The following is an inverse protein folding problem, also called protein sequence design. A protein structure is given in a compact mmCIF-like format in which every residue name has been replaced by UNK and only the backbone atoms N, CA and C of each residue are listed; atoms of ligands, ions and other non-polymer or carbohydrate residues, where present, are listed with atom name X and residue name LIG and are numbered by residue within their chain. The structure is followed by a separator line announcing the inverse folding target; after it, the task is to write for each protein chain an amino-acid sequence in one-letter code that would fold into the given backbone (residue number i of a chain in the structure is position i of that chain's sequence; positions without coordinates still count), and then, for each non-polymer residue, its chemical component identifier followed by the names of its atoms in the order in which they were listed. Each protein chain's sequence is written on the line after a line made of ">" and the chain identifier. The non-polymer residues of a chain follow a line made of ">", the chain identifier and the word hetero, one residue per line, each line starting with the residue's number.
data_IF_765085818191
#
_entry.id   IF_765085818191
#
_cell.length_a   1.000
_cell.length_b   1.000
_cell.length_c   1.000
_cell.angle_alpha   90.00
_cell.angle_beta   90.00
_cell.angle_gamma   90.00
#
_symmetry.space_group_name_H-M   'P 1'
#
loop_
_entity.id
_entity.type
_entity.pdbx_description
1 polymer ?
#
# COMPACT_ATOMS: atom_id res chain seq x y z
N UNK A 1 12.01 18.54 -2.64
CA UNK A 1 10.86 18.03 -3.42
C UNK A 1 9.53 18.33 -3.00
N UNK A 2 8.44 19.49 -2.87
CA UNK A 2 7.76 19.57 -3.02
C UNK A 2 6.34 18.46 -3.25
N UNK A 3 5.48 18.28 -2.16
CA UNK A 3 4.68 17.08 -2.11
C UNK A 3 2.91 18.12 -2.55
N UNK A 4 2.00 17.84 -3.94
CA UNK A 4 0.94 18.35 -3.96
C UNK A 4 0.02 17.17 -3.75
N UNK A 5 -0.98 17.27 -2.38
CA UNK A 5 -1.94 16.80 -2.85
C UNK A 5 -3.37 17.68 -2.97
N UNK A 6 -4.06 16.81 -3.64
CA UNK A 6 -5.43 17.86 -4.10
C UNK A 6 -6.56 16.94 -3.21
N UNK A 7 -7.37 17.60 -3.04
CA UNK A 7 -8.78 17.34 -2.15
C UNK A 7 -9.68 17.56 -2.47
N UNK A 8 -10.41 16.53 -3.51
CA UNK A 8 -11.64 17.14 -4.72
C UNK A 8 -13.25 16.11 -3.64
N UNK A 9 -14.25 16.32 -3.78
CA UNK A 9 -14.78 15.84 -3.32
C UNK A 9 -16.29 16.89 -3.69
N UNK A 10 -17.91 16.58 -3.09
CA UNK A 10 -18.76 17.71 -3.98
C UNK A 10 -18.96 18.56 -2.98
N UNK A 11 -19.92 19.76 -2.85
CA UNK A 11 -20.70 20.55 -2.29
C UNK A 11 -21.00 19.80 -1.03
N UNK A 12 -20.22 20.05 0.18
CA UNK A 12 -20.51 20.08 1.86
C UNK A 12 -20.20 18.64 1.84
N UNK A 13 -19.15 17.93 1.60
CA UNK A 13 -18.75 16.38 1.49
C UNK A 13 -17.82 16.46 2.99
N UNK A 14 -17.26 17.15 3.33
CA UNK A 14 -16.33 18.24 4.10
C UNK A 14 -14.62 18.30 4.11
N UNK A 15 -14.20 18.06 2.75
CA UNK A 15 -13.02 18.50 2.59
C UNK A 15 -12.58 19.44 3.28
N UNK A 16 -12.44 20.64 3.91
CA UNK A 16 -12.14 22.09 4.57
C UNK A 16 -12.01 21.09 6.35
N UNK A 17 -13.25 20.44 6.44
CA UNK A 17 -12.82 19.33 8.14
C UNK A 17 -11.94 18.32 7.47
N UNK A 18 -11.87 17.66 7.07
CA UNK A 18 -10.69 16.59 6.51
C UNK A 18 -9.21 17.74 6.29
N UNK A 19 -9.08 18.35 5.32
CA UNK A 19 -7.75 19.16 5.23
C UNK A 19 -7.53 19.58 6.73
N UNK A 20 -8.34 20.54 7.45
CA UNK A 20 -8.13 20.92 8.79
C UNK A 20 -7.22 20.00 9.82
N UNK A 21 -7.97 18.91 10.30
CA UNK A 21 -8.02 17.40 10.76
C UNK A 21 -6.03 17.04 10.43
N UNK A 22 -6.00 16.95 8.75
CA UNK A 22 -4.46 16.76 8.98
C UNK A 22 -3.71 17.52 9.22
N UNK A 23 -3.92 19.25 8.90
CA UNK A 23 -2.88 19.95 9.56
C UNK A 23 -2.99 19.51 10.87
N UNK A 24 -3.72 19.71 11.44
CA UNK A 24 -3.71 19.45 13.16
C UNK A 24 -2.30 18.27 13.33
N UNK A 25 -2.75 17.15 13.33
CA UNK A 25 -2.37 15.89 13.77
C UNK A 25 -1.39 15.01 12.16
N UNK A 26 -1.15 15.70 11.34
CA UNK A 26 -0.39 14.51 10.65
C UNK A 26 0.88 15.50 9.73
N UNK A 27 0.28 16.64 9.52
CA UNK A 27 1.53 17.60 8.31
C UNK A 27 2.07 18.70 9.70
N UNK A 28 2.20 18.23 10.64
CA UNK A 28 3.43 18.73 11.89
C UNK A 28 4.57 19.06 11.65
N UNK A 29 4.82 20.31 11.38
CA UNK A 29 6.33 20.75 11.41
C UNK A 29 6.45 20.57 9.53
N UNK A 30 5.69 20.40 8.90
CA UNK A 30 5.70 20.58 7.43
C UNK A 30 5.78 22.32 7.01
N UNK A 31 6.56 22.73 6.20
CA UNK A 31 5.93 24.52 5.18
C UNK A 31 4.44 24.25 4.61
N UNK A 32 3.17 24.52 4.69
CA UNK A 32 2.28 24.29 4.10
C UNK A 32 2.04 25.34 3.25
N UNK A 33 1.26 25.37 1.71
CA UNK A 33 0.53 26.07 1.36
C UNK A 33 -0.88 25.66 1.38
N UNK A 34 -2.06 26.02 1.33
CA UNK A 34 -3.17 25.98 1.24
C UNK A 34 -3.97 26.58 -0.37
N UNK A 35 -4.08 26.11 -1.02
CA UNK A 35 -4.56 27.11 -2.25
C UNK A 35 -6.28 26.10 -2.22
N UNK A 36 -7.51 27.51 -1.89
CA UNK A 36 -8.42 26.76 -1.87
C UNK A 36 -8.99 27.93 -3.19
N UNK A 37 -10.28 27.01 -3.64
CA UNK A 37 -10.69 27.68 -4.93
C UNK A 37 -12.30 27.80 -4.53
N UNK A 38 -13.03 28.28 -4.19
CA UNK A 38 -14.23 28.73 -3.73
C UNK A 38 -15.06 29.47 -4.72
N UNK A 39 -16.39 29.34 -5.18
CA UNK A 39 -17.09 29.79 -5.82
C UNK A 39 -17.94 31.26 -4.95
N UNK A 40 -17.18 32.60 -5.11
CA UNK A 40 -18.04 33.55 -4.49
C UNK A 40 -18.29 33.86 -2.79
N UNK A 41 -17.16 34.90 -2.87
CA UNK A 41 -16.90 35.58 -1.40
C UNK A 41 -16.42 34.62 -0.31
N UNK A 42 -15.10 35.31 -0.32
CA UNK A 42 -14.06 35.56 1.41
C UNK A 42 -13.98 33.66 2.07
N UNK A 43 -12.91 33.30 1.92
CA UNK A 43 -12.69 32.62 3.09
C UNK A 43 -12.45 33.17 4.18
N UNK A 44 -12.91 32.22 5.34
CA UNK A 44 -13.21 33.17 6.59
C UNK A 44 -12.17 32.24 7.61
N UNK A 45 -11.16 31.66 7.00
CA UNK A 45 -10.56 30.89 8.19
C UNK A 45 -9.29 30.86 7.99
N UNK A 46 -9.33 31.86 7.33
CA UNK A 46 -7.32 32.32 7.31
C UNK A 46 -6.96 32.68 9.19
N UNK A 47 -7.39 32.86 9.97
CA UNK A 47 -7.29 33.19 10.95
C UNK A 47 -7.09 31.77 11.70
N UNK A 48 -7.78 30.90 11.82
CA UNK A 48 -7.27 29.73 12.91
C UNK A 48 -5.94 28.80 12.11
N UNK A 49 -5.68 29.06 10.78
CA UNK A 49 -4.27 28.32 10.48
C UNK A 49 -3.40 28.90 10.64
N UNK A 50 -3.57 30.09 10.59
CA UNK A 50 -1.97 31.47 11.27
C UNK A 50 -1.76 30.93 12.60
N UNK A 51 -2.90 30.56 13.51
CA UNK A 51 -2.52 30.10 15.02
C UNK A 51 -1.31 28.71 15.41
N UNK A 52 -1.53 28.09 13.73
CA UNK A 52 -0.66 26.55 14.01
C UNK A 52 0.81 26.75 13.07
N UNK A 53 1.09 28.37 12.63
CA UNK A 53 2.67 28.75 12.07
C UNK A 53 2.35 28.20 10.44
N UNK A 54 1.14 27.88 10.41
CA UNK A 54 0.98 27.62 8.73
C UNK A 54 1.13 28.78 7.77
N UNK A 55 1.59 28.91 6.99
CA UNK A 55 1.59 29.73 5.76
C UNK A 55 0.30 29.76 4.74
N UNK A 56 -0.87 30.34 5.11
CA UNK A 56 -1.76 30.03 4.40
C UNK A 56 -1.83 31.34 3.42
N UNK A 57 -1.42 30.84 1.82
CA UNK A 57 -2.18 31.76 0.66
C UNK A 57 -3.09 31.51 0.15
N UNK A 58 -4.41 32.45 0.65
CA UNK A 58 -5.46 32.01 -0.05
C UNK A 58 -5.79 33.07 -1.76
N UNK A 59 -5.82 32.04 -2.46
CA UNK A 59 -5.85 32.43 -3.94
C UNK A 59 -6.87 32.88 -4.53
N UNK A 60 -7.90 33.73 -4.34
CA UNK A 60 -9.42 33.93 -4.81
C UNK A 60 -9.35 34.54 -6.31
N UNK A 61 -8.33 34.00 -7.34
CA UNK A 61 -8.52 34.46 -8.21
C UNK A 61 -9.09 33.12 -9.26
N UNK A 62 -10.83 33.07 -9.54
CA UNK A 62 -11.09 32.44 -10.44
C UNK A 62 -11.39 31.22 -10.73
N UNK A 63 -12.17 30.48 -10.88
CA UNK A 63 -12.70 29.09 -11.41
C UNK A 63 -11.24 28.19 -11.91
N UNK A 64 -10.51 27.50 -11.23
CA UNK A 64 -9.34 27.00 -11.92
C UNK A 64 -10.11 25.88 -13.00
N UNK A 65 -11.30 25.57 -13.32
CA UNK A 65 -11.98 24.52 -13.70
C UNK A 65 -12.08 25.50 -15.76
N UNK A 66 -12.94 26.89 -15.34
CA UNK A 66 -13.34 27.36 -16.60
C UNK A 66 -12.14 28.62 -17.61
N UNK A 67 -10.77 28.91 -16.93
CA UNK A 67 -10.29 29.80 -17.94
C UNK A 67 -8.67 29.65 -17.67
N UNK A 68 -8.32 28.58 -17.16
CA UNK A 68 -6.47 29.04 -16.83
C UNK A 68 -5.82 28.01 -16.64
N UNK A 69 -5.67 27.06 -17.09
CA UNK A 69 -4.28 26.38 -17.22
C UNK A 69 -3.34 26.96 -16.90
N UNK A 70 -3.37 28.48 -17.59
CA UNK A 70 -1.86 29.47 -18.01
C UNK A 70 -2.15 30.61 -16.28
N UNK A 71 -3.04 30.46 -15.86
CA UNK A 71 -2.74 31.31 -14.23
C UNK A 71 -2.85 30.95 -13.31
N UNK A 72 -3.22 29.30 -13.34
CA UNK A 72 -2.80 28.57 -12.20
C UNK A 72 -1.22 27.93 -12.36
N UNK A 73 -1.44 27.60 -13.35
CA UNK A 73 0.21 27.22 -13.51
C UNK A 73 1.24 28.30 -12.98
N UNK A 74 1.06 29.67 -13.29
CA UNK A 74 1.97 31.27 -13.29
C UNK A 74 1.70 30.88 -11.29
N UNK A 75 0.24 30.83 -10.59
CA UNK A 75 0.51 30.92 -9.54
C UNK A 75 0.90 29.88 -8.56
N UNK A 76 0.69 28.83 -8.98
CA UNK A 76 1.74 27.99 -8.45
C UNK A 76 3.28 27.92 -8.28
N UNK A 77 3.57 28.41 -9.67
CA UNK A 77 5.15 29.00 -9.73
C UNK A 77 5.43 29.82 -8.44
N UNK A 78 4.52 30.93 -8.80
CA UNK A 78 4.89 32.27 -7.54
C UNK A 78 4.41 31.32 -6.53
N UNK A 79 3.68 30.70 -5.80
CA UNK A 79 3.79 30.02 -4.79
C UNK A 79 5.28 29.18 -4.41
N UNK A 80 5.78 28.23 -5.55
CA UNK A 80 7.00 27.54 -5.18
C UNK A 80 8.54 28.52 -5.15
N UNK A 81 8.56 29.19 -6.05
CA UNK A 81 9.34 30.79 -5.69
C UNK A 81 9.28 31.35 -4.23
N UNK A 82 8.38 31.30 -3.78
CA UNK A 82 7.92 32.64 -2.91
C UNK A 82 8.22 32.25 -1.49
N UNK A 83 7.34 30.60 -1.58
CA UNK A 83 7.27 30.58 -0.13
C UNK A 83 8.43 29.24 0.32
N UNK A 84 8.53 28.64 -0.66
CA UNK A 84 9.49 27.13 -0.78
C UNK A 84 8.88 26.01 0.01
N UNK A 85 7.60 25.75 -0.17
CA UNK A 85 6.90 24.92 0.47
C UNK A 85 6.97 23.47 0.10
N UNK A 86 7.13 22.57 1.69
CA UNK A 86 7.52 21.34 1.68
C UNK A 86 5.95 20.46 0.96
N UNK A 87 5.19 21.35 1.01
CA UNK A 87 3.80 20.57 0.60
C UNK A 87 2.84 22.04 0.16
N UNK A 88 2.08 21.74 -0.79
CA UNK A 88 0.82 21.95 -1.18
C UNK A 88 -0.38 21.48 -1.15
N UNK A 89 -1.01 22.01 -0.69
CA UNK A 89 -2.70 21.66 -0.10
C UNK A 89 -3.04 22.49 -0.86
N UNK A 90 -4.12 21.32 -2.07
CA UNK A 90 -5.13 22.18 -3.17
C UNK A 90 -6.84 21.50 -2.61
N UNK A 91 -7.46 22.73 -2.41
CA UNK A 91 -9.05 22.00 -2.05
C UNK A 91 -9.79 23.05 -3.58
N UNK A 92 -10.13 22.13 -4.43
CA UNK A 92 -10.72 22.93 -6.01
C UNK A 92 -12.53 22.85 -5.25
N UNK A 93 -13.39 23.46 -6.47
CA UNK A 93 -14.50 23.98 -6.19
C UNK A 93 -15.30 22.40 -6.55
N UNK A 94 -16.20 22.67 -5.49
CA UNK A 94 -17.34 20.92 -5.05
C UNK A 94 -17.42 20.43 -6.47
N UNK A 95 -17.85 21.64 -6.93
CA UNK A 95 -18.36 21.30 -8.78
C UNK A 95 -17.53 21.44 -9.63
N UNK A 96 -16.13 21.04 -9.73
CA UNK A 96 -15.11 20.31 -10.57
C UNK A 96 -14.27 19.09 -10.70
N UNK A 97 -14.22 19.37 -11.64
CA UNK A 97 -13.56 17.55 -12.37
C UNK A 97 -12.18 17.77 -11.73
N UNK A 98 -11.91 16.17 -10.71
CA UNK A 98 -11.20 15.99 -10.40
C UNK A 98 -9.87 16.02 -11.42
N UNK A 99 -9.85 15.39 -12.88
CA UNK A 99 -9.18 14.91 -13.92
C UNK A 99 -8.71 16.35 -14.15
N UNK A 100 -9.53 17.61 -14.36
CA UNK A 100 -8.91 18.70 -15.03
C UNK A 100 -8.08 19.57 -13.90
N UNK A 101 -8.13 19.40 -12.70
CA UNK A 101 -7.06 19.77 -11.68
C UNK A 101 -5.77 18.85 -12.15
N UNK A 102 -6.16 17.59 -11.78
CA UNK A 102 -4.91 16.66 -12.35
C UNK A 102 -4.17 16.60 -13.66
N UNK A 103 -4.62 17.01 -14.60
CA UNK A 103 -4.12 17.32 -15.38
C UNK A 103 -3.38 18.60 -15.35
N UNK A 104 -3.85 19.57 -15.14
CA UNK A 104 -3.55 20.99 -14.79
C UNK A 104 -2.14 20.95 -13.75
N UNK A 105 -2.20 20.22 -12.96
CA UNK A 105 -0.47 19.91 -12.16
C UNK A 105 0.32 19.46 -12.54
N UNK A 106 0.03 18.13 -13.61
CA UNK A 106 0.70 17.09 -14.74
C UNK A 106 1.42 18.07 -15.84
N UNK A 107 0.72 19.07 -16.31
CA UNK A 107 1.13 19.48 -17.37
C UNK A 107 2.20 20.99 -16.94
N UNK A 108 2.48 20.92 -15.81
CA UNK A 108 3.58 22.05 -15.16
C UNK A 108 4.78 21.61 -15.36
N UNK A 109 5.28 20.41 -16.15
CA UNK A 109 6.17 19.91 -16.20
C UNK A 109 7.31 20.08 -15.41
N UNK A 110 7.38 20.14 -13.52
CA UNK A 110 7.80 21.15 -12.48
C UNK A 110 9.03 19.74 -12.02
N UNK A 111 10.32 20.20 -12.02
CA UNK A 111 11.06 18.81 -11.34
C UNK A 111 11.16 18.79 -9.74
N UNK A 112 10.77 19.95 -9.56
CA UNK A 112 10.88 19.94 -8.01
C UNK A 112 9.83 19.65 -7.38
N UNK A 113 8.42 19.23 -8.06
CA UNK A 113 7.32 18.64 -7.56
C UNK A 113 6.88 17.83 -7.61
N UNK A 114 5.69 17.00 -7.13
CA UNK A 114 5.43 15.71 -7.27
C UNK A 114 3.89 15.67 -6.84
N UNK A 115 3.22 15.25 -7.37
CA UNK A 115 1.76 14.72 -7.14
C UNK A 115 1.54 14.11 -6.77
N UNK A 116 1.60 13.71 -5.11
CA UNK A 116 1.39 13.09 -4.00
C UNK A 116 -0.08 12.38 -3.85
N UNK A 117 -0.77 12.74 -3.64
CA UNK A 117 -2.36 12.37 -3.37
C UNK A 117 -3.53 12.92 -3.94
N UNK A 118 -4.29 12.05 -4.44
CA UNK A 118 -5.89 12.49 -5.12
C UNK A 118 -6.85 12.22 -4.61
N UNK A 119 -7.10 12.98 -3.52
CA UNK A 119 -8.34 11.88 -2.77
C UNK A 119 -9.93 12.83 -3.30
N UNK A 120 -10.39 12.31 -3.35
CA UNK A 120 -12.07 12.50 -3.29
C UNK A 120 -12.98 12.44 -1.79
N UNK A 121 -13.25 13.70 -1.21
CA UNK A 121 -14.16 13.19 0.22
C UNK A 121 -15.57 12.77 -0.12
N UNK A 122 -16.11 12.33 0.16
CA UNK A 122 -17.83 12.02 -0.80
C UNK A 122 -18.60 11.13 1.00
N UNK A 123 -19.46 12.17 1.01
CA UNK A 123 -21.15 11.50 2.06
C UNK A 123 -21.67 10.24 1.41
N UNK A 124 -21.49 9.91 2.55
CA UNK A 124 -21.66 8.11 2.83
C UNK A 124 -23.36 8.25 2.55
N UNK A 125 -23.86 8.64 2.87
CA UNK A 125 -25.19 9.36 2.65
C UNK A 125 -26.25 9.64 1.72
N UNK A 126 -25.28 10.32 0.59
CA UNK A 126 -25.66 10.76 -0.40
C UNK A 126 -24.95 10.69 -1.83
N UNK A 127 -24.34 9.31 -1.67
CA UNK A 127 -23.71 9.50 -3.02
C UNK A 127 -24.45 8.96 -4.30
N UNK A 128 -25.55 7.61 -4.09
CA UNK A 128 -26.25 7.74 -5.00
C UNK A 128 -27.04 8.54 -5.48
N UNK A 129 -27.33 9.83 -4.94
CA UNK A 129 -28.29 10.60 -5.32
C UNK A 129 -27.23 11.49 -6.05
N UNK A 130 -26.06 11.91 -5.34
CA UNK A 130 -24.88 12.56 -6.43
C UNK A 130 -24.70 12.16 -7.45
N UNK A 131 -24.35 11.04 -8.12
CA UNK A 131 -24.08 10.00 -9.28
C UNK A 131 -25.12 10.29 -10.21
N UNK A 132 -26.61 10.22 -9.30
CA UNK A 132 -27.36 9.95 -10.65
C UNK A 132 -27.75 11.70 -10.82
N UNK A 133 -27.53 12.96 -10.00
CA UNK A 133 -27.99 14.40 -10.88
C UNK A 133 -26.76 14.81 -10.94
N UNK A 134 -25.96 14.94 -10.70
CA UNK A 134 -24.71 15.18 -10.92
C UNK A 134 -23.52 14.48 -11.37
N UNK A 135 -23.79 13.09 -11.99
CA UNK A 135 -22.72 12.67 -12.74
C UNK A 135 -21.12 12.86 -13.65
N UNK A 136 -21.85 14.14 -14.34
CA UNK A 136 -20.49 14.47 -15.04
C UNK A 136 -19.45 14.97 -13.95
N UNK A 137 -20.08 15.78 -13.01
CA UNK A 137 -18.67 15.79 -12.22
C UNK A 137 -18.53 14.86 -10.87
N UNK A 138 -19.37 14.42 -10.01
CA UNK A 138 -18.67 13.56 -9.12
C UNK A 138 -18.58 12.09 -9.50
N UNK A 139 -19.04 11.61 -10.87
CA UNK A 139 -18.25 10.68 -10.66
C UNK A 139 -17.02 10.73 -11.66
N UNK A 140 -16.50 11.73 -12.02
CA UNK A 140 -15.28 11.83 -12.85
C UNK A 140 -14.37 12.55 -10.98
N UNK A 141 -15.16 13.21 -10.55
CA UNK A 141 -14.05 12.87 -8.93
C UNK A 141 -13.69 11.47 -8.29
N UNK A 142 -14.98 10.63 -8.16
CA UNK A 142 -14.85 9.34 -7.82
C UNK A 142 -13.74 8.53 -8.59
N UNK A 143 -13.77 8.21 -10.44
CA UNK A 143 -12.94 7.84 -10.90
C UNK A 143 -11.90 7.98 -11.57
N UNK A 144 -11.34 9.23 -10.99
CA UNK A 144 -10.08 9.93 -11.24
C UNK A 144 -8.98 9.84 -9.43
N UNK A 145 -9.99 9.82 -8.74
CA UNK A 145 -9.22 9.57 -6.94
C UNK A 145 -8.58 8.11 -6.84
N UNK A 146 -7.17 8.44 -6.28
CA UNK A 146 -5.97 7.46 -5.72
C UNK A 146 -7.18 6.99 -4.45
N UNK A 147 -7.32 7.84 -3.86
CA UNK A 147 -8.03 7.70 -2.25
C UNK A 147 -9.48 7.82 -2.21
N UNK A 148 -11.03 7.91 -1.83
CA UNK A 148 -12.11 7.58 -1.20
C UNK A 148 -12.47 7.81 0.20
N UNK A 149 -12.48 8.99 0.73
CA UNK A 149 -12.76 8.87 2.08
C UNK A 149 -14.08 9.46 2.14
N UNK A 150 -15.05 8.13 3.02
CA UNK A 150 -16.25 8.64 3.15
C UNK A 150 -16.29 9.21 4.33
N UNK A 151 -17.20 10.87 4.52
CA UNK A 151 -17.55 11.32 5.05
C UNK A 151 -19.07 11.10 5.85
N UNK A 152 -19.45 11.07 7.51
CA UNK A 152 -20.66 10.66 8.20
C UNK A 152 -20.84 9.29 7.75
N UNK A 153 -19.83 9.00 8.23
CA UNK A 153 -20.42 7.34 8.49
C UNK A 153 -20.10 6.77 9.49
N UNK A 154 -20.32 7.56 10.88
CA UNK A 154 -21.22 7.87 11.86
C UNK A 154 -22.51 7.18 12.19
N UNK A 155 -22.64 6.33 12.76
CA UNK A 155 -24.26 5.66 12.82
C UNK A 155 -25.20 5.31 11.77
N UNK A 156 -24.04 5.44 10.89
CA UNK A 156 -24.71 5.17 8.98
C UNK A 156 -25.21 3.51 9.51
N UNK A 157 -26.24 3.35 8.47
CA UNK A 157 -26.66 1.69 8.65
C UNK A 157 -25.63 0.56 7.79
N UNK A 158 -24.87 -0.69 8.87
CA UNK A 158 -24.46 -1.02 7.46
C UNK A 158 -24.68 -1.40 6.13
N UNK A 159 -26.00 -1.97 6.05
CA UNK A 159 -26.54 -2.32 4.66
C UNK A 159 -26.12 -0.79 4.13
N UNK A 160 -26.38 0.29 4.25
CA UNK A 160 -25.99 1.63 3.40
C UNK A 160 -24.91 1.69 2.79
N UNK A 161 -24.09 1.79 4.11
CA UNK A 161 -22.45 1.58 3.89
C UNK A 161 -22.14 0.87 2.82
N UNK A 162 -22.38 -0.35 2.75
CA UNK A 162 -22.20 -1.47 1.55
C UNK A 162 -22.20 -1.36 1.03
N UNK A 163 -23.99 -0.76 0.43
CA UNK A 163 -24.42 -0.42 -1.20
C UNK A 163 -23.64 0.55 -1.16
N UNK A 164 -22.78 1.64 -0.16
CA UNK A 164 -22.12 3.16 -0.47
C UNK A 164 -20.65 2.64 -1.79
N UNK A 165 -20.27 1.45 -0.80
CA UNK A 165 -19.07 1.32 -0.74
C UNK A 165 -18.98 0.92 -2.14
N UNK A 166 -20.36 -0.37 -2.56
CA UNK A 166 -20.48 -1.18 -4.05
C UNK A 166 -20.50 -0.21 -4.85
N UNK A 167 -21.07 1.01 -4.45
CA UNK A 167 -21.36 1.98 -6.04
C UNK A 167 -20.40 2.87 -6.29
N UNK A 168 -19.56 2.80 -5.50
CA UNK A 168 -18.04 3.64 -5.39
C UNK A 168 -17.44 2.84 -6.32
N UNK A 169 -17.21 1.09 -5.71
CA UNK A 169 -16.18 0.39 -6.89
C UNK A 169 -16.54 0.16 -8.11
N UNK A 170 -18.08 0.32 -8.46
CA UNK A 170 -18.32 0.11 -9.84
C UNK A 170 -17.80 0.79 -10.72
N UNK A 171 -17.62 2.17 -10.00
CA UNK A 171 -16.67 3.46 -11.03
C UNK A 171 -15.17 3.73 -10.33
N UNK A 172 -14.72 3.63 -9.37
CA UNK A 172 -13.35 3.08 -9.15
C UNK A 172 -12.99 1.77 -8.37
N UNK A 173 -12.03 1.04 -9.01
CA UNK A 173 -11.81 -0.35 -8.47
C UNK A 173 -10.92 -0.34 -7.65
N UNK A 174 -9.08 0.89 -7.97
CA UNK A 174 -8.24 0.61 -7.31
C UNK A 174 -7.99 1.69 -6.36
N UNK A 175 -9.09 2.27 -6.16
CA UNK A 175 -8.71 3.56 -5.16
C UNK A 175 -9.45 2.38 -3.51
N UNK A 176 -7.82 3.66 -2.36
CA UNK A 176 -8.06 3.23 -1.14
C UNK A 176 -9.55 3.88 -1.20
N UNK A 177 -10.62 3.15 0.07
CA UNK A 177 -11.67 3.55 0.60
C UNK A 177 -11.67 3.63 2.01
N UNK A 178 -11.54 5.19 2.74
CA UNK A 178 -11.58 4.95 4.17
C UNK A 178 -13.11 5.02 4.40
N UNK A 179 -13.75 3.76 4.99
CA UNK A 179 -15.18 3.97 5.24
C UNK A 179 -15.47 4.20 7.02
N UNK A 180 -14.41 4.04 7.80
CA UNK A 180 -14.50 4.25 8.98
C UNK A 180 -14.43 5.72 9.70
N UNK A 181 -15.10 5.94 10.77
CA UNK A 181 -15.50 7.58 11.46
C UNK A 181 -14.30 8.17 11.50
N UNK A 182 -14.19 9.60 11.10
CA UNK A 182 -12.81 10.18 11.50
C UNK A 182 -12.74 10.30 12.77
N UNK A 183 -13.18 10.29 13.57
CA UNK A 183 -12.83 10.51 15.03
C UNK A 183 -11.83 8.75 15.98
N UNK A 184 -12.08 8.27 14.92
CA UNK A 184 -12.18 6.77 15.13
C UNK A 184 -10.37 7.11 14.57
N UNK A 185 -10.23 7.68 13.41
CA UNK A 185 -8.35 7.57 13.15
C UNK A 185 -7.69 8.85 13.12
N UNK A 186 -6.87 8.28 12.81
CA UNK A 186 -5.95 9.80 13.33
C UNK A 186 -5.66 9.99 12.04
N UNK A 187 -4.82 11.83 11.90
CA UNK A 187 -4.85 11.98 11.18
C UNK A 187 -3.71 10.97 9.99
N UNK A 188 -2.47 10.91 10.91
CA UNK A 188 -1.62 9.89 10.56
C UNK A 188 -1.96 8.97 9.13
N UNK A 189 -2.86 7.82 10.34
CA UNK A 189 -3.53 7.29 9.63
C UNK A 189 -4.16 7.25 8.26
N UNK A 190 -5.01 8.12 8.60
CA UNK A 190 -5.08 8.95 6.74
C UNK A 190 -4.67 9.16 6.13
N UNK A 191 -3.57 10.05 6.38
CA UNK A 191 -2.62 10.29 5.38
C UNK A 191 -1.37 9.43 4.83
N UNK A 192 -1.25 8.20 5.35
CA UNK A 192 -0.47 7.01 4.89
C UNK A 192 -1.68 6.13 4.15
N UNK A 193 -2.95 6.21 4.06
CA UNK A 193 -3.52 5.74 3.26
C UNK A 193 -3.80 7.31 1.90
N UNK A 194 -4.10 8.15 1.81
CA UNK A 194 -3.74 8.75 0.98
C UNK A 194 -2.41 8.50 0.02
N UNK A 195 -1.35 8.62 0.56
CA UNK A 195 0.18 8.24 -0.10
C UNK A 195 -0.02 6.72 -0.49
N UNK A 196 -0.80 6.02 -0.28
CA UNK A 196 -0.42 4.35 -0.74
C UNK A 196 0.39 4.01 0.12
N UNK A 197 0.39 3.55 1.20
CA UNK A 197 1.06 3.15 2.12
C UNK A 197 0.57 2.00 3.22
N UNK A 198 -0.57 1.92 2.87
CA UNK A 198 -1.49 0.99 3.48
C UNK A 198 -2.34 0.53 2.84
N UNK A 199 -2.29 0.02 1.46
CA UNK A 199 -2.95 -0.89 0.86
C UNK A 199 -3.18 -2.34 1.20
N UNK A 200 -4.01 -3.03 0.68
CA UNK A 200 -4.44 -4.44 1.14
C UNK A 200 -3.47 -5.06 0.30
N UNK A 201 -2.87 -4.71 -1.02
CA UNK A 201 -1.98 -5.22 -1.64
C UNK A 201 -0.38 -5.51 -1.05
N UNK A 202 -0.26 -4.62 -0.56
CA UNK A 202 0.99 -3.84 0.90
C UNK A 202 1.44 -4.73 1.78
N UNK A 203 -0.25 -5.11 2.12
CA UNK A 203 -0.42 -5.98 3.79
C UNK A 203 -0.47 -7.36 3.27
N UNK A 204 -1.26 -7.84 2.03
CA UNK A 204 -1.01 -9.01 1.40
C UNK A 204 0.56 -9.44 0.90
N UNK A 205 1.35 -8.55 0.16
CA UNK A 205 2.82 -8.82 0.27
C UNK A 205 3.29 -9.10 1.20
N UNK A 206 3.61 -7.97 2.29
CA UNK A 206 4.02 -8.03 3.91
C UNK A 206 3.88 -9.75 4.21
N UNK A 207 2.77 -9.61 4.00
CA UNK A 207 2.06 -11.18 4.84
C UNK A 207 3.04 -12.58 4.24
N UNK A 208 3.28 -12.14 2.92
CA UNK A 208 3.34 -13.58 2.08
C UNK A 208 5.18 -13.61 2.72
N UNK A 209 6.02 -12.53 2.20
CA UNK A 209 6.82 -12.34 2.39
C UNK A 209 7.65 -12.65 4.12
N UNK A 210 6.53 -12.42 5.07
CA UNK A 210 6.96 -13.15 6.62
C UNK A 210 6.26 -14.91 6.59
N UNK A 211 5.70 -15.09 5.73
CA UNK A 211 5.36 -16.95 5.74
C UNK A 211 6.52 -17.50 5.14
N UNK A 212 6.99 -16.76 4.11
CA UNK A 212 8.21 -17.49 3.47
C UNK A 212 9.20 -17.40 4.32
N UNK A 213 9.12 -16.14 5.32
CA UNK A 213 10.64 -16.38 6.22
C UNK A 213 10.35 -17.10 7.31
N UNK A 214 9.27 -17.91 7.83
CA UNK A 214 9.15 -18.62 8.98
C UNK A 214 9.57 -20.36 8.29
N UNK A 215 8.99 -20.50 7.13
CA UNK A 215 9.12 -21.79 6.50
C UNK A 215 11.25 -21.98 6.62
N UNK A 216 11.58 -20.85 6.10
CA UNK A 216 12.96 -21.38 6.51
C UNK A 216 13.88 -21.73 7.68
N UNK A 217 13.21 -21.44 8.35
CA UNK A 217 13.77 -21.86 9.97
C UNK A 217 13.51 -23.06 10.61
N UNK A 218 12.60 -24.08 9.34
CA UNK A 218 12.39 -25.46 10.43
C UNK A 218 12.88 -26.00 9.27
N UNK A 219 14.14 -26.11 9.47
CA UNK A 219 14.92 -27.37 8.52
C UNK A 219 16.26 -27.15 9.73
N UNK A 220 16.24 -27.55 10.76
CA UNK A 220 17.08 -28.16 11.38
C UNK A 220 17.10 -29.49 11.31
N UNK A 221 18.54 -29.33 11.11
CA UNK A 221 18.85 -30.83 10.74
C UNK A 221 19.07 -31.80 12.14
N UNK A 222 18.13 -32.81 11.75
CA UNK A 222 18.73 -33.91 13.51
C UNK A 222 19.51 -34.59 12.38
N UNK A 223 21.04 -34.58 12.76
CA UNK A 223 21.76 -35.47 12.56
C UNK A 223 21.68 -36.36 13.63
N UNK A 224 21.32 -37.29 13.26
CA UNK A 224 21.52 -38.89 14.73
C UNK A 224 23.00 -38.50 14.32
N UNK A 225 23.58 -38.88 15.52
CA UNK A 225 24.45 -39.46 16.21
C UNK A 225 24.80 -41.16 15.53
N UNK A 226 25.66 -41.63 14.87
CA UNK A 226 26.23 -42.68 14.72
C UNK A 226 27.58 -42.71 14.76
N UNK A 227 27.73 -43.35 16.06
CA UNK A 227 29.09 -43.61 17.05
C UNK A 227 29.15 -45.00 15.88
N UNK A 228 30.50 -45.25 15.31
CA UNK A 228 31.40 -46.23 15.31
C UNK A 228 32.80 -45.84 15.05
N UNK A 229 33.29 -46.40 16.08
CA UNK A 229 34.69 -46.20 15.95
C UNK A 229 35.31 -46.90 14.52
N UNK A 230 36.60 -46.05 14.08
CA UNK A 230 37.83 -46.21 13.27
C UNK A 230 38.62 -45.79 13.51
N UNK A 231 39.80 -47.22 14.16
CA UNK A 231 41.36 -46.85 14.29
C UNK A 231 41.94 -46.94 13.27
N UNK A 232 42.61 -46.03 12.77
CA UNK A 232 43.83 -46.37 12.25
C UNK A 232 44.56 -44.78 12.13
N UNK A 233 45.73 -44.61 13.01
CA UNK A 233 47.05 -43.89 12.99
C UNK A 233 47.76 -43.97 11.62
N UNK A 234 48.38 -42.57 11.50
CA UNK A 234 49.65 -42.34 10.94
C UNK A 234 50.11 -41.10 10.68
N UNK A 235 50.66 -40.01 11.67
CA UNK A 235 51.91 -39.37 11.25
C UNK A 235 51.79 -38.25 10.23
N UNK A 236 51.79 -37.40 10.22
CA UNK A 236 52.97 -36.19 10.65
C UNK A 236 53.72 -35.43 9.86
N UNK A 237 53.67 -33.82 10.70
CA UNK A 237 54.72 -32.71 9.93
C UNK A 237 54.67 -32.43 8.33
N UNK A 238 54.53 -30.85 8.37
CA UNK A 238 55.60 -30.27 8.45
C UNK A 238 54.64 -28.58 8.43
N UNK A 239 55.47 -27.66 9.50
CA UNK A 239 55.12 -25.97 9.08
C UNK A 239 55.72 -26.07 7.66
N UNK A 240 55.64 -24.29 7.24
CA UNK A 240 56.14 -23.56 6.93
C UNK A 240 55.74 -22.46 6.41
N UNK A 241 56.00 -21.26 6.65
CA UNK A 241 55.45 -19.67 6.53
C UNK A 241 56.00 -19.29 5.16
N UNK A 242 55.50 -18.80 4.13
CA UNK A 242 55.87 -17.39 3.98
C UNK A 242 55.12 -16.55 2.83
N UNK A 243 55.05 -15.45 3.37
CA UNK A 243 54.62 -14.40 2.20
C UNK A 243 55.13 -14.31 1.40
N UNK A 244 54.74 -14.06 0.23
CA UNK A 244 54.89 -12.58 -0.67
C UNK A 244 54.05 -11.95 -1.54
N UNK A 245 54.24 -10.46 -1.79
CA UNK A 245 53.69 -9.49 -2.41
C UNK A 245 53.36 -9.72 -3.72
N UNK A 246 51.91 -8.33 -3.86
CA UNK A 246 51.47 -7.83 -5.62
C UNK A 246 52.67 -8.15 -7.00
N UNK A 247 52.35 -8.43 -7.83
CA UNK A 247 52.67 -7.28 -8.71
C UNK A 247 51.17 -7.19 -10.08
N UNK A 248 51.22 -5.78 -10.01
CA UNK A 248 50.26 -5.89 -11.17
C UNK A 248 50.67 -5.90 -12.32
N UNK A 249 50.14 -6.29 -13.77
CA UNK A 249 50.73 -5.71 -15.05
C UNK A 249 49.70 -5.88 -16.12
N UNK A 250 49.23 -4.68 -16.69
CA UNK A 250 48.68 -4.56 -18.09
C UNK A 250 49.60 -4.82 -19.13
N UNK A 251 48.85 -5.35 -20.19
CA UNK A 251 49.12 -4.90 -21.38
C UNK A 251 48.53 -5.69 -22.28
N UNK A 252 47.44 -4.63 -23.40
CA UNK A 252 47.18 -4.99 -24.57
C UNK A 252 47.70 -6.06 -25.78
N UNK A 253 46.74 -6.06 -26.60
CA UNK A 253 47.10 -6.30 -27.83
C UNK A 253 48.22 -7.45 -29.05
N UNK A 254 47.52 -8.53 -29.60
CA UNK A 254 47.87 -8.47 -30.57
C UNK A 254 47.70 -10.03 -31.46
N UNK A 255 46.81 -10.08 -32.71
CA UNK A 255 47.01 -10.44 -33.61
C UNK A 255 47.62 -12.10 -33.59
N UNK A 256 46.87 -12.57 -34.61
CA UNK A 256 47.19 -13.46 -35.81
C UNK A 256 47.79 -15.38 -35.78
N UNK A 257 47.31 -16.31 -36.21
CA UNK A 257 47.48 -17.18 -36.82
C UNK A 257 48.68 -18.00 -36.76
N UNK A 258 48.28 -19.58 -36.33
CA UNK A 258 49.07 -20.51 -37.20
C UNK A 258 48.63 -21.80 -36.97
N UNK A 259 48.23 -22.28 -38.17
CA UNK A 259 47.85 -23.90 -38.58
C UNK A 259 49.36 -24.78 -38.42
N UNK A 260 49.11 -25.59 -37.38
CA UNK A 260 49.64 -26.82 -37.87
C UNK A 260 48.67 -28.17 -36.64
N UNK A 261 48.33 -29.45 -37.86
CA UNK A 261 47.83 -30.41 -37.40
C UNK A 261 48.68 -31.67 -36.53
N UNK A 262 47.59 -32.16 -36.13
CA UNK A 262 48.42 -33.52 -36.08
C UNK A 262 48.63 -34.14 -34.46
N UNK A 263 47.44 -34.87 -33.60
CA UNK A 263 47.57 -36.16 -33.59
C UNK A 263 46.58 -36.44 -32.71
N UNK A 264 46.00 -37.53 -33.29
CA UNK A 264 45.23 -38.56 -32.26
C UNK A 264 45.40 -38.84 -31.36
N UNK A 265 44.49 -39.07 -30.14
CA UNK A 265 44.61 -40.06 -28.53
C UNK A 265 43.11 -40.13 -28.41
N UNK A 266 42.71 -41.23 -28.54
CA UNK A 266 41.38 -41.57 -27.94
C UNK A 266 41.63 -42.10 -26.17
N UNK A 267 40.82 -40.76 -25.59
CA UNK A 267 40.16 -41.39 -24.44
C UNK A 267 39.17 -41.38 -23.58
N UNK A 268 38.28 -42.52 -23.76
CA UNK A 268 37.22 -42.33 -23.26
C UNK A 268 37.13 -42.10 -21.57
N UNK A 269 36.75 -40.62 -21.13
CA UNK A 269 36.67 -40.85 -19.68
C UNK A 269 34.81 -40.45 -19.99
N UNK A 270 34.17 -41.54 -19.31
CA UNK A 270 32.67 -41.43 -18.88
C UNK A 270 32.46 -40.70 -17.92
N UNK A 271 32.48 -39.16 -18.21
CA UNK A 271 31.95 -38.37 -17.03
C UNK A 271 30.42 -38.27 -17.09
N UNK A 272 29.87 -38.71 -15.84
CA UNK A 272 29.15 -38.60 -15.16
C UNK A 272 28.34 -37.39 -14.78
N UNK A 273 27.74 -36.61 -15.66
CA UNK A 273 27.60 -35.32 -15.22
C UNK A 273 25.86 -35.93 -14.39
N UNK A 274 26.18 -35.60 -13.29
CA UNK A 274 25.16 -35.59 -12.14
C UNK A 274 24.73 -33.92 -12.14
N UNK A 275 23.91 -33.55 -13.09
CA UNK A 275 23.00 -32.17 -13.42
C UNK A 275 22.14 -32.68 -11.72
N UNK A 276 22.72 -32.31 -10.85
CA UNK A 276 21.89 -31.78 -9.43
C UNK A 276 20.74 -30.54 -9.94
N UNK A 277 19.72 -30.49 -10.70
CA UNK A 277 18.66 -30.04 -11.23
C UNK A 277 18.03 -29.32 -9.49
N UNK A 278 18.49 -28.58 -8.86
CA UNK A 278 17.96 -28.08 -8.05
C UNK A 278 16.97 -27.55 -8.72
N UNK A 279 15.58 -27.60 -8.59
CA UNK A 279 14.22 -27.31 -9.12
C UNK A 279 14.33 -26.83 -8.09
N UNK A 280 14.46 -25.02 -7.92
CA UNK A 280 13.82 -24.24 -7.16
C UNK A 280 12.59 -24.22 -7.28
N UNK A 281 11.79 -24.55 -6.19
CA UNK A 281 10.02 -24.17 -6.90
C UNK A 281 10.39 -22.71 -6.29
N UNK A 282 9.84 -21.77 -6.85
CA UNK A 282 9.23 -20.14 -6.75
C UNK A 282 7.85 -20.50 -5.44
N UNK A 283 8.37 -19.75 -4.74
CA UNK A 283 7.10 -20.10 -3.59
C UNK A 283 5.96 -19.66 -4.09
N UNK A 284 5.94 -18.81 -4.65
CA UNK A 284 4.70 -18.15 -5.76
C UNK A 284 3.76 -19.57 -6.72
N UNK A 285 4.41 -20.29 -7.02
CA UNK A 285 3.80 -21.32 -7.87
C UNK A 285 3.26 -22.59 -6.29
N UNK A 286 3.57 -22.27 -5.29
CA UNK A 286 2.97 -23.03 -4.30
C UNK A 286 2.18 -22.67 -3.51
N UNK A 287 2.13 -21.33 -2.90
CA UNK A 287 1.63 -20.70 -2.15
C UNK A 287 0.66 -19.74 -2.68
N UNK A 288 -0.80 -19.38 -2.40
CA UNK A 288 -1.60 -18.69 -2.83
C UNK A 288 -2.28 -17.71 -1.50
N UNK A 289 -2.43 -16.43 -1.69
CA UNK A 289 -3.24 -15.54 -0.66
C UNK A 289 -4.42 -14.94 -1.75
N UNK A 290 -5.21 -14.93 -0.32
CA UNK A 290 -6.26 -14.20 -0.57
C UNK A 290 -6.95 -13.21 0.00
N UNK A 291 -7.14 -12.36 -0.34
CA UNK A 291 -7.63 -10.86 0.62
C UNK A 291 -8.86 -9.92 0.30
N UNK A 292 -9.53 -9.52 1.11
CA UNK A 292 -10.52 -8.81 1.10
C UNK A 292 -10.68 -7.53 2.15
N UNK A 293 -11.39 -6.29 1.53
CA UNK A 293 -11.73 -5.31 2.41
C UNK A 293 -13.34 -5.82 2.08
N UNK A 294 -13.82 -4.90 4.00
CA UNK A 294 -14.84 -5.33 4.22
C UNK A 294 -15.71 -4.89 5.41
N UNK A 295 -16.89 -3.99 4.95
CA UNK A 295 -17.29 -3.12 5.91
C UNK A 295 -18.48 -3.93 6.95
N UNK A 296 -18.60 -5.23 7.14
CA UNK A 296 -19.14 -6.42 8.11
C UNK A 296 -18.06 -6.23 9.28
N UNK A 297 -19.33 -6.15 10.59
CA UNK A 297 -18.94 -5.49 11.57
C UNK A 297 -18.81 -7.29 12.23
N UNK A 298 -17.95 -7.65 12.96
CA UNK A 298 -17.51 -9.15 13.75
C UNK A 298 -17.94 -8.89 14.98
N UNK A 299 -17.89 -10.34 16.02
CA UNK A 299 -17.50 -10.60 17.30
C UNK A 299 -16.42 -11.20 17.14
N UNK A 300 -16.18 -10.96 18.45
CA UNK A 300 -14.51 -11.78 18.48
C UNK A 300 -14.59 -13.70 18.85
N UNK A 301 -16.11 -13.67 18.88
CA UNK A 301 -16.48 -15.22 18.92
C UNK A 301 -16.81 -15.65 17.49
N UNK A 302 -17.37 -14.78 16.23
CA UNK A 302 -17.27 -14.91 15.23
C UNK A 302 -16.47 -15.29 14.72
N UNK A 303 -14.91 -14.55 14.67
CA UNK A 303 -13.86 -14.25 14.07
C UNK A 303 -13.01 -15.85 14.58
N UNK A 304 -13.02 -16.03 15.95
CA UNK A 304 -12.73 -17.25 16.60
C UNK A 304 -12.91 -18.30 15.85
N UNK A 305 -14.78 -18.09 15.76
CA UNK A 305 -15.20 -19.56 15.06
C UNK A 305 -14.46 -19.95 13.41
N UNK A 306 -14.33 -18.88 13.34
CA UNK A 306 -14.11 -18.65 11.39
C UNK A 306 -12.54 -19.21 11.18
N UNK A 307 -11.72 -18.55 12.48
CA UNK A 307 -10.35 -19.31 12.28
C UNK A 307 -10.47 -20.96 12.90
N UNK A 308 -11.31 -21.22 13.73
CA UNK A 308 -11.42 -22.63 14.14
C UNK A 308 -11.80 -23.16 12.56
N UNK A 309 -12.83 -22.95 12.08
CA UNK A 309 -12.92 -23.37 10.52
C UNK A 309 -12.06 -23.95 9.64
N UNK A 310 -11.27 -22.46 9.32
CA UNK A 310 -9.94 -22.53 8.52
C UNK A 310 -9.07 -23.08 8.59
N UNK A 311 -8.84 -23.43 10.28
CA UNK A 311 -7.88 -25.20 10.58
C UNK A 311 -8.38 -26.27 10.86
N UNK A 312 -9.66 -26.83 10.75
CA UNK A 312 -10.27 -27.96 11.01
C UNK A 312 -11.08 -28.48 9.25
N UNK A 313 -11.01 -27.59 8.68
CA UNK A 313 -11.76 -28.12 7.48
C UNK A 313 -10.24 -28.64 6.15
N UNK A 314 -10.95 -29.34 5.48
CA UNK A 314 -10.15 -29.27 3.95
C UNK A 314 -10.27 -28.83 3.05
N UNK A 315 -11.75 -27.90 3.27
CA UNK A 315 -12.80 -27.18 1.89
C UNK A 315 -11.69 -26.12 1.83
N UNK A 316 -10.90 -25.53 3.10
CA UNK A 316 -10.58 -24.07 2.27
C UNK A 316 -9.00 -24.69 2.09
N UNK A 317 -8.86 -25.88 1.71
CA UNK A 317 -7.42 -25.80 1.00
C UNK A 317 -6.37 -25.99 2.33
N UNK A 318 -4.84 -25.60 2.50
CA UNK A 318 -4.16 -25.76 3.54
C UNK A 318 -4.05 -24.22 3.58
N UNK A 319 -4.34 -23.74 4.90
CA UNK A 319 -4.13 -22.47 5.68
C UNK A 319 -3.09 -22.65 6.81
N UNK A 320 -1.78 -22.07 6.33
CA UNK A 320 -0.73 -21.58 6.35
C UNK A 320 -0.62 -20.13 7.42
N UNK A 321 -1.41 -18.86 7.27
CA UNK A 321 -1.37 -17.80 7.62
C UNK A 321 -3.42 -17.32 7.00
N UNK A 322 -3.41 -16.52 8.58
CA UNK A 322 -4.84 -15.61 8.35
C UNK A 322 -4.63 -14.73 9.36
N UNK A 323 -4.39 -13.66 8.70
CA UNK A 323 -4.49 -11.88 9.22
C UNK A 323 -5.64 -11.37 9.13
N UNK A 324 -6.14 -10.58 10.04
CA UNK A 324 -7.24 -9.05 9.62
C UNK A 324 -6.94 -8.30 10.80
N UNK A 325 -7.84 -6.94 10.22
CA UNK A 325 -8.62 -6.23 11.18
C UNK A 325 -9.43 -5.74 10.73
N UNK A 326 -11.01 -5.77 11.24
CA UNK A 326 -11.73 -5.78 11.40
C UNK A 326 -12.67 -4.93 12.32
N UNK A 327 -14.12 -4.09 12.03
CA UNK A 327 -14.60 -3.70 12.91
C UNK A 327 -15.43 -4.32 13.93
N UNK A 328 -15.51 -4.21 15.16
CA UNK A 328 -16.41 -5.25 16.05
C UNK A 328 -17.79 -4.51 16.28
N UNK A 329 -18.90 -5.45 16.51
CA UNK A 329 -20.25 -4.75 16.90
C UNK A 329 -20.50 -4.17 17.89
N UNK A 330 -19.69 -4.20 18.71
CA UNK A 330 -19.50 -3.23 20.39
C UNK A 330 -18.60 -2.07 19.84
N UNK A 331 -18.06 -1.61 18.70
CA UNK A 331 -17.97 -0.25 18.39
C UNK A 331 -16.22 -0.54 18.99
N UNK A 332 -15.65 -1.29 18.98
CA UNK A 332 -14.10 -2.00 19.29
C UNK A 332 -13.96 -2.38 18.27
N UNK A 333 -12.64 -2.35 16.96
CA UNK A 333 -11.69 -2.92 16.49
C UNK A 333 -11.12 -3.95 17.00
N UNK A 334 -11.51 -5.72 15.91
CA UNK A 334 -10.59 -6.63 16.12
C UNK A 334 -9.35 -7.23 15.31
N UNK A 335 -8.38 -7.16 16.03
CA UNK A 335 -7.50 -7.83 15.20
C UNK A 335 -7.06 -9.60 15.86
N UNK A 336 -6.90 -9.60 14.24
CA UNK A 336 -6.71 -11.50 14.79
C UNK A 336 -5.25 -11.99 13.94
N UNK A 337 -4.68 -12.74 14.35
CA UNK A 337 -3.81 -13.62 14.05
C UNK A 337 -3.67 -15.54 13.46
N UNK A 338 -3.64 -15.69 12.75
CA UNK A 338 -3.15 -17.18 12.61
C UNK A 338 -2.30 -17.66 12.00
N UNK A 339 -1.59 -18.72 12.84
CA UNK A 339 -1.19 -19.76 12.04
C UNK A 339 -1.22 -21.08 12.41
N UNK A 340 -1.19 -22.77 12.00
CA UNK A 340 -1.71 -23.78 12.70
C UNK A 340 -1.33 -23.55 13.71
N UNK A 341 -2.59 -23.82 14.25
CA UNK A 341 -2.31 -24.56 15.58
C UNK A 341 -1.87 -23.35 16.89
N UNK A 342 -1.97 -21.78 16.08
CA UNK A 342 -1.87 -20.77 16.97
C UNK A 342 -2.65 -19.64 16.81
N UNK A 343 -3.70 -19.24 17.08
CA UNK A 343 -4.72 -18.72 16.74
C UNK A 343 -4.48 -16.94 18.18
N UNK A 344 -4.70 -15.53 17.43
CA UNK A 344 -4.71 -14.58 18.75
C UNK A 344 -5.89 -13.34 18.16
N UNK A 345 -6.83 -13.56 19.26
CA UNK A 345 -8.17 -12.29 18.68
C UNK A 345 -7.44 -11.45 19.48
N UNK A 346 -7.74 -9.99 19.69
CA UNK A 346 -7.38 -8.99 20.24
C UNK A 346 -7.94 -7.87 19.91
N UNK A 347 -8.28 -6.95 21.00
CA UNK A 347 -8.98 -5.63 20.53
C UNK A 347 -7.73 -4.71 20.34
N UNK A 348 -7.97 -4.20 19.09
CA UNK A 348 -6.44 -2.91 18.66
C UNK A 348 -7.46 -1.50 18.34
N UNK A 349 -6.17 -0.94 17.79
CA UNK A 349 -6.58 0.04 17.17
C UNK A 349 -7.50 0.38 15.76
N UNK A 350 -8.37 1.14 15.68
CA UNK A 350 -9.16 1.62 14.47
C UNK A 350 -8.23 1.68 12.84
N UNK A 351 -8.56 0.06 12.14
CA UNK A 351 -8.66 0.35 11.06
C UNK A 351 -9.25 1.15 9.79
N UNK A 352 -8.70 1.58 8.97
CA UNK A 352 -9.58 2.80 8.35
C UNK A 352 -10.74 1.92 6.92
N UNK A 353 -10.39 0.27 6.79
CA UNK A 353 -11.69 -0.27 6.29
C UNK A 353 -11.21 -1.47 7.18
N UNK A 354 -12.10 -2.73 7.08
CA UNK A 354 -11.94 -3.93 7.55
C UNK A 354 -11.24 -4.57 6.10
N UNK A 355 -10.00 -5.50 6.92
CA UNK A 355 -9.10 -5.80 5.72
C UNK A 355 -9.08 -7.65 6.68
N UNK A 356 -8.99 -8.78 5.55
CA UNK A 356 -8.71 -9.87 5.76
C UNK A 356 -8.08 -10.56 4.82
N UNK A 357 -6.86 -11.28 4.97
CA UNK A 357 -5.91 -11.82 4.57
C UNK A 357 -5.86 -13.16 4.95
N UNK A 358 -5.53 -13.83 3.74
CA UNK A 358 -5.21 -15.24 3.96
C UNK A 358 -4.21 -16.08 2.95
N UNK A 359 -3.31 -17.09 3.11
CA UNK A 359 -2.34 -17.59 3.03
C UNK A 359 -1.98 -18.90 3.09
N UNK A 360 -2.11 -19.73 2.21
CA UNK A 360 -2.28 -21.16 1.91
C UNK A 360 -2.10 -21.97 0.39
N UNK A 361 -1.70 -23.20 0.70
CA UNK A 361 -1.64 -24.10 -0.62
C UNK A 361 -3.00 -24.60 -1.36
N UNK A 362 -3.46 -24.61 -2.16
CA UNK A 362 -4.83 -24.78 -2.84
C UNK A 362 -5.86 -24.57 -2.11
N UNK A 363 -5.83 -23.04 -2.04
CA UNK A 363 -6.69 -22.46 -1.32
C UNK A 363 -7.83 -22.17 -1.70
N UNK A 364 -9.51 -22.50 -1.58
CA UNK A 364 -10.87 -22.44 -2.09
C UNK A 364 -11.30 -20.80 -1.69
N UNK A 365 -10.90 -19.81 -2.47
CA UNK A 365 -11.08 -18.70 -2.57
C UNK A 365 -12.26 -18.46 -2.19
N UNK A 366 -13.57 -19.01 -2.98
CA UNK A 366 -15.23 -18.62 -2.80
C UNK A 366 -15.42 -19.26 -1.43
N UNK A 367 -15.03 -19.92 -0.88
CA UNK A 367 -15.26 -21.15 0.54
C UNK A 367 -14.77 -20.07 1.72
N UNK A 368 -13.79 -19.07 1.63
CA UNK A 368 -13.20 -18.47 2.49
C UNK A 368 -14.31 -16.98 2.43
N UNK A 369 -14.32 -16.97 1.25
CA UNK A 369 -15.13 -15.22 0.97
C UNK A 369 -16.66 -15.59 1.68
N UNK A 370 -17.27 -17.02 1.38
CA UNK A 370 -18.39 -17.72 1.88
C UNK A 370 -18.43 -17.22 3.51
N UNK A 371 -17.45 -18.05 3.97
CA UNK A 371 -17.24 -17.90 5.22
C UNK A 371 -16.78 -16.32 6.00
N UNK A 372 -16.65 -15.66 5.57
CA UNK A 372 -16.13 -14.81 6.05
C UNK A 372 -17.70 -13.58 5.64
N UNK A 373 -18.04 -13.80 4.99
CA UNK A 373 -19.59 -13.11 4.44
C UNK A 373 -20.61 -12.75 5.20
#
# INVERSE_FOLDING_TARGET
>A
MTKIDIFSGFLGAGKTTLIRKLISEAFKGEKLVLIENEFGEIAIDGGFLQDAGIEITEMSQGCICCSLVGDFGKALHQVLETYHPDRILIEPSGVGKLSDVIRAVQNLHMEDVTLNSFTTVADANKCKMYMKNFGEFYNDQIEHANSIILSRTDGIKPEKLEACVALLREHNQNATIITTPWDQLTGAQILETMEHKNTLEEELKLLAEETEHEHHHHHDHDHDEHDEHCTCGCHDHHDDDDEHEHHDHDHDEHDEHCTCGCHDHDHDHDEHDHEHHHHHHHADEVFTSWGTETTRKFTKDEIEHILEELDNSEEYGMILRAKGIVAGRDGEWIHFDYVPEETSVRNGSAGVIGRLCVIGSHINEAAIEALFA
#
